data_IF_350838940634
#
_entry.id   IF_350838940634
#
_cell.length_a   1.000
_cell.length_b   1.000
_cell.length_c   1.000
_cell.angle_alpha   90.00
_cell.angle_beta   90.00
_cell.angle_gamma   90.00
#
_symmetry.space_group_name_H-M   'P 1'
#
loop_
_entity.id
_entity.type
_entity.pdbx_description
1 polymer ?
#
# COMPACT_ATOMS: atom_id res chain seq x y z
N UNK A 1 -11.33 -24.20 11.46
CA UNK A 1 -10.56 -23.26 10.97
C UNK A 1 -9.74 -22.49 11.92
N UNK A 2 -9.75 -22.54 12.09
CA UNK A 2 -9.55 -21.84 13.04
C UNK A 2 -8.34 -21.10 12.78
N UNK A 3 -8.07 -21.19 12.93
CA UNK A 3 -7.02 -20.51 13.00
C UNK A 3 -6.44 -19.12 11.83
N UNK A 4 -6.95 -19.42 10.88
CA UNK A 4 -6.90 -18.82 9.34
C UNK A 4 -7.68 -17.52 9.55
N UNK A 5 -7.12 -16.38 9.74
CA UNK A 5 -7.89 -15.02 9.34
C UNK A 5 -7.90 -14.82 8.26
N UNK A 6 -9.29 -14.55 7.48
CA UNK A 6 -9.72 -14.36 6.42
C UNK A 6 -10.28 -12.68 6.33
N UNK A 7 -9.55 -12.31 5.16
CA UNK A 7 -9.49 -11.20 5.20
C UNK A 7 -10.72 -11.02 4.21
N UNK A 8 -11.75 -9.49 3.87
CA UNK A 8 -12.99 -9.66 3.35
C UNK A 8 -12.20 -8.19 3.06
N UNK A 9 -12.98 -8.17 1.52
CA UNK A 9 -12.79 -6.91 1.21
C UNK A 9 -13.10 -5.49 1.67
N UNK A 10 -14.55 -5.61 2.74
CA UNK A 10 -14.88 -4.70 3.46
C UNK A 10 -13.77 -3.91 4.36
N UNK A 11 -13.04 -4.48 5.34
CA UNK A 11 -11.76 -5.11 6.12
C UNK A 11 -10.32 -3.80 5.16
N UNK A 12 -10.39 -4.89 4.30
CA UNK A 12 -9.75 -3.51 3.03
C UNK A 12 -9.33 -2.69 3.16
N UNK A 13 -10.75 -2.19 2.42
CA UNK A 13 -11.47 -0.98 2.02
C UNK A 13 -11.64 -0.09 3.23
N UNK A 14 -12.19 -0.74 4.60
CA UNK A 14 -11.61 0.27 5.56
C UNK A 14 -10.53 0.94 5.79
N UNK A 15 -9.34 0.00 5.98
CA UNK A 15 -8.09 0.39 6.16
C UNK A 15 -7.45 1.00 5.17
N UNK A 16 -7.57 1.19 4.06
CA UNK A 16 -7.69 2.37 2.67
C UNK A 16 -7.95 3.25 2.99
N UNK A 17 -9.05 3.32 2.84
CA UNK A 17 -9.90 4.69 4.12
C UNK A 17 -8.90 5.07 4.76
N UNK A 18 -8.67 4.65 6.02
CA UNK A 18 -8.44 5.66 6.45
C UNK A 18 -6.58 5.86 6.29
N UNK A 19 -5.80 4.93 5.59
CA UNK A 19 -4.31 5.60 5.25
C UNK A 19 -5.05 6.66 4.26
N UNK A 20 -5.60 6.41 3.48
CA UNK A 20 -6.38 7.93 2.71
C UNK A 20 -6.05 9.41 2.95
N UNK A 21 -6.97 9.04 4.27
CA UNK A 21 -7.21 10.31 4.96
C UNK A 21 -5.91 11.09 5.60
N UNK A 22 -4.94 9.61 5.80
CA UNK A 22 -3.80 10.58 6.25
C UNK A 22 -2.71 10.93 5.07
N UNK A 23 -2.56 10.83 3.73
CA UNK A 23 -2.07 11.04 2.98
C UNK A 23 -2.41 10.35 1.63
N UNK A 24 -3.08 11.41 0.71
CA UNK A 24 -3.55 10.70 -0.70
C UNK A 24 -3.02 10.35 -1.69
N UNK A 25 -1.96 11.09 -1.56
CA UNK A 25 -0.99 10.92 -2.50
C UNK A 25 0.29 9.95 -2.46
N UNK A 26 1.02 9.80 -1.35
CA UNK A 26 1.56 8.52 -0.75
C UNK A 26 1.23 7.45 0.20
N UNK A 27 1.16 6.26 -0.10
CA UNK A 27 0.78 5.85 0.78
C UNK A 27 1.60 4.62 1.13
N UNK A 28 1.98 4.17 2.44
CA UNK A 28 3.17 3.31 2.52
C UNK A 28 2.49 2.39 3.56
N UNK A 29 2.77 1.16 3.28
CA UNK A 29 2.73 0.07 4.00
C UNK A 29 3.89 -0.59 4.87
N UNK A 30 4.31 -1.09 6.07
CA UNK A 30 4.92 -1.56 6.69
C UNK A 30 5.31 -2.91 7.18
N UNK A 31 6.21 -3.63 7.82
CA UNK A 31 6.01 -4.60 8.09
C UNK A 31 5.10 -4.60 9.76
N UNK A 32 5.48 -3.37 10.37
CA UNK A 32 5.20 -2.94 11.77
C UNK A 32 3.37 -3.66 11.98
N UNK A 33 2.94 -2.60 10.89
CA UNK A 33 1.30 -2.58 10.52
C UNK A 33 0.74 -3.51 10.15
N UNK A 34 1.44 -4.09 9.15
CA UNK A 34 0.82 -5.38 8.81
C UNK A 34 0.71 -6.45 9.86
N UNK A 35 1.98 -6.50 9.90
CA UNK A 35 2.49 -8.18 10.62
C UNK A 35 2.30 -8.09 12.43
N UNK A 36 2.34 -6.75 13.12
CA UNK A 36 2.19 -6.64 14.17
C UNK A 36 0.98 -6.36 14.55
N UNK A 37 0.79 -4.99 14.03
CA UNK A 37 -0.55 -4.30 14.41
C UNK A 37 -2.15 -5.23 13.87
N UNK A 38 -1.66 -5.15 12.56
CA UNK A 38 -3.06 -6.35 12.06
C UNK A 38 -2.96 -7.83 12.06
N UNK A 39 -2.00 -8.30 12.75
CA UNK A 39 -1.66 -9.32 13.17
C UNK A 39 -1.73 -10.74 11.85
N UNK A 40 -1.36 -9.87 10.82
CA UNK A 40 -1.43 -10.88 9.57
C UNK A 40 0.00 -11.91 9.46
N UNK A 41 -0.15 -13.20 8.95
CA UNK A 41 0.74 -14.13 8.88
C UNK A 41 1.58 -13.78 7.58
N UNK A 42 2.75 -14.37 7.54
CA UNK A 42 3.57 -14.05 5.94
C UNK A 42 2.17 -14.13 4.87
N UNK A 43 1.93 -15.05 5.10
CA UNK A 43 0.99 -15.42 3.64
C UNK A 43 -0.15 -14.64 3.50
N UNK A 44 -1.21 -13.96 4.28
CA UNK A 44 -1.94 -12.98 4.52
C UNK A 44 -1.05 -12.10 4.35
N UNK A 45 -0.88 -11.15 4.74
CA UNK A 45 0.67 -10.20 4.59
C UNK A 45 0.35 -10.16 3.07
N UNK A 46 1.20 -11.17 2.05
CA UNK A 46 1.37 -11.29 0.94
C UNK A 46 0.20 -10.98 0.05
N UNK A 47 -1.18 -11.86 0.20
CA UNK A 47 -2.09 -11.63 -0.30
C UNK A 47 -2.66 -10.31 0.31
N UNK A 48 -2.80 -9.96 1.14
CA UNK A 48 -3.17 -8.62 1.54
C UNK A 48 -2.50 -7.27 0.55
N UNK A 49 -1.04 -7.31 0.40
CA UNK A 49 -0.11 -6.37 -0.60
C UNK A 49 -0.73 -6.50 -2.07
N UNK A 50 -1.21 -7.60 -2.03
CA UNK A 50 -1.41 -8.13 -3.38
C UNK A 50 -3.10 -7.61 -4.15
N UNK A 51 -3.90 -7.76 -3.06
CA UNK A 51 -5.21 -7.18 -3.14
C UNK A 51 -5.04 -5.75 -3.07
N UNK A 52 -4.77 -5.71 -2.57
CA UNK A 52 -4.56 -3.76 -2.46
C UNK A 52 -3.86 -3.12 -3.29
N UNK A 53 -2.41 -3.41 -3.48
CA UNK A 53 -1.86 -2.89 -5.20
C UNK A 53 -2.67 -3.06 -6.17
N UNK A 54 -3.40 -4.21 -6.39
CA UNK A 54 -4.43 -4.01 -7.65
C UNK A 54 -5.35 -2.67 -7.55
N UNK A 55 -5.87 -2.58 -6.63
CA UNK A 55 -7.32 -1.67 -6.25
C UNK A 55 -6.57 -0.52 -6.49
N UNK A 56 -5.57 -0.21 -5.73
CA UNK A 56 -4.55 1.14 -5.84
C UNK A 56 -3.88 1.51 -7.45
N UNK A 57 -3.56 0.14 -8.05
CA UNK A 57 -3.35 0.26 -9.53
C UNK A 57 -4.51 1.30 -10.03
N UNK A 58 -5.69 -0.03 -10.05
CA UNK A 58 -6.92 0.65 -10.46
C UNK A 58 -7.34 2.18 -10.13
N UNK A 59 -6.63 2.47 -9.26
CA UNK A 59 -7.17 4.28 -8.83
C UNK A 59 -5.57 4.94 -9.30
N UNK A 60 -5.35 4.58 -10.46
CA UNK A 60 -4.00 5.12 -10.44
C UNK A 60 -2.93 5.80 -9.61
N UNK A 61 -2.37 4.71 -9.22
CA UNK A 61 -1.28 4.57 -8.26
C UNK A 61 -0.51 3.36 -8.82
N UNK A 62 0.61 4.13 -8.46
CA UNK A 62 2.32 3.73 -8.75
C UNK A 62 2.69 2.77 -7.87
N UNK A 63 2.91 1.01 -7.70
CA UNK A 63 3.22 0.50 -6.72
C UNK A 63 5.02 0.53 -6.92
N UNK A 64 5.55 0.72 -5.39
CA UNK A 64 7.08 0.47 -5.47
C UNK A 64 6.86 -0.68 -4.02
N UNK A 65 7.49 -1.48 -4.49
CA UNK A 65 8.41 -2.52 -3.64
C UNK A 65 9.76 -2.17 -2.49
N UNK A 66 10.04 -3.14 -1.73
CA UNK A 66 11.56 -3.08 -0.57
C UNK A 66 12.27 -3.01 -1.71
N UNK A 67 13.03 -1.80 -1.57
CA UNK A 67 14.66 -1.35 -2.54
C UNK A 67 14.42 -0.90 -3.80
N UNK A 68 13.10 -0.79 -4.22
CA UNK A 68 13.32 0.15 -5.53
C UNK A 68 13.01 1.86 -5.43
N UNK A 69 13.28 2.37 -5.71
CA UNK A 69 13.68 3.88 -6.02
C UNK A 69 11.71 4.52 -6.25
N UNK A 70 11.66 5.82 -5.81
CA UNK A 70 10.62 6.40 -6.21
C UNK A 70 10.88 7.60 -6.03
N UNK A 71 9.80 8.55 -6.40
CA UNK A 71 10.02 9.94 -6.37
C UNK A 71 8.84 10.77 -6.05
N UNK A 72 9.03 11.41 -4.41
CA UNK A 72 7.91 12.00 -4.09
C UNK A 72 8.79 13.22 -3.20
N UNK A 73 8.52 14.55 -3.87
CA UNK A 73 9.07 15.95 -3.82
C UNK A 73 10.28 15.95 -3.69
N UNK A 74 11.18 14.14 -3.78
CA UNK A 74 12.67 13.36 -3.56
C UNK A 74 13.23 12.33 -4.06
N UNK A 75 14.03 11.95 -4.44
CA UNK A 75 14.36 10.83 -4.56
C UNK A 75 14.17 10.14 -3.30
N UNK A 76 13.74 8.95 -3.14
CA UNK A 76 13.67 8.27 -2.15
C UNK A 76 13.77 6.47 -2.12
N UNK A 77 13.88 5.71 -1.51
CA UNK A 77 13.50 4.46 -1.32
C UNK A 77 12.90 3.41 -0.89
N UNK A 78 12.17 2.63 -1.01
CA UNK A 78 11.54 1.82 -0.46
C UNK A 78 12.52 0.83 0.96
N UNK A 79 12.14 1.34 2.14
CA UNK A 79 13.23 0.94 2.93
C UNK A 79 12.94 -0.83 3.16
N UNK A 80 13.79 -0.87 4.19
CA UNK A 80 13.51 -3.25 4.52
C UNK A 80 12.47 -2.76 5.00
N UNK A 81 12.24 -2.14 6.51
CA UNK A 81 10.56 -2.05 6.75
C UNK A 81 9.47 -1.46 6.47
N UNK A 82 9.69 -1.23 5.04
CA UNK A 82 8.70 -1.01 4.45
C UNK A 82 8.27 -1.99 3.42
N UNK A 83 6.87 -2.13 3.18
CA UNK A 83 6.63 -3.42 2.40
C UNK A 83 6.10 -3.04 1.31
N UNK A 84 5.57 -1.69 1.37
CA UNK A 84 4.99 -1.41 -0.61
C UNK A 84 5.12 0.36 0.16
N UNK A 85 5.40 1.02 -1.19
CA UNK A 85 4.81 2.69 -1.68
C UNK A 85 3.65 2.81 -2.52
N UNK A 86 2.64 3.33 -2.38
CA UNK A 86 2.10 3.28 -3.19
C UNK A 86 2.16 4.82 -3.32
N UNK A 87 2.21 5.26 -4.86
CA UNK A 87 1.86 6.94 -5.12
C UNK A 87 1.19 7.37 -6.09
N UNK A 88 0.48 8.13 -6.17
CA UNK A 88 -0.48 8.70 -7.14
C UNK A 88 -0.37 9.47 -8.29
N UNK A 89 -0.62 8.59 -9.73
CA UNK A 89 -0.17 8.74 -10.73
C UNK A 89 -0.72 10.21 -11.16
N UNK A 90 -0.13 11.63 -10.82
CA UNK A 90 -1.06 13.10 -11.31
C UNK A 90 -0.42 13.09 -13.00
N UNK A 91 -0.27 12.30 -13.85
CA UNK A 91 0.15 12.47 -14.91
C UNK A 91 -0.87 12.87 -15.58
N UNK A 92 -2.39 12.84 -15.49
CA UNK A 92 -3.13 14.05 -16.15
C UNK A 92 -3.06 15.25 -15.49
N UNK A 93 -2.54 15.79 -14.89
CA UNK A 93 -2.80 16.97 -14.11
C UNK A 93 -0.74 17.72 -14.84
N UNK A 94 -0.14 17.11 -14.89
CA UNK A 94 1.11 16.83 -15.64
C UNK A 94 0.83 17.53 -16.76
N UNK A 95 -0.37 16.43 -17.59
CA UNK A 95 -0.55 16.77 -19.19
C UNK A 95 -1.10 18.07 -19.46
N UNK A 96 -1.70 18.80 -18.47
CA UNK A 96 -2.34 19.97 -19.26
C UNK A 96 -1.23 21.17 -19.11
N UNK A 97 -0.46 21.18 -18.64
CA UNK A 97 0.76 22.29 -18.48
C UNK A 97 1.50 22.13 -19.95
#
# INVERSE_FOLDING_TARGET
MNGVKLLNLQQIDMYLENKLKQDKKCIIFTFYELRVKLDLTSEETYNFLHLVSTKLENNNYKIYRTGQEYFYGEKKKVEDNQLMVAIKNIKNYQDKV
#
